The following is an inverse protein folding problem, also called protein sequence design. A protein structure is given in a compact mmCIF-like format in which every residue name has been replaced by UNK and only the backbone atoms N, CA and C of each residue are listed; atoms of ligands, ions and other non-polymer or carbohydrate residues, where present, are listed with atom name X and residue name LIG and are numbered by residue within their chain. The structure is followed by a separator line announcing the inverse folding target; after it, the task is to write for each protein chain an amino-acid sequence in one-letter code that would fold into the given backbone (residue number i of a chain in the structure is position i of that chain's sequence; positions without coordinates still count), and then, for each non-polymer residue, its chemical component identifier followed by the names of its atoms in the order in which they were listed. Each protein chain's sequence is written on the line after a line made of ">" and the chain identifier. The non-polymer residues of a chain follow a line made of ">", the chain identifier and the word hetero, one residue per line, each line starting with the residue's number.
data_IF_189409910491
#
_entry.id   IF_189409910491
#
_cell.length_a   1.000
_cell.length_b   1.000
_cell.length_c   1.000
_cell.angle_alpha   90.00
_cell.angle_beta   90.00
_cell.angle_gamma   90.00
#
_symmetry.space_group_name_H-M   'P 1'
#
loop_
_entity.id
_entity.type
_entity.pdbx_description
1 polymer ?
#
# COMPACT_ATOMS: atom_id res chain seq x y z
N UNK A 1 0.49 -14.82 -8.70
CA UNK A 1 -0.10 -13.94 -8.70
C UNK A 1 -0.20 -13.23 -9.02
N UNK A 2 -1.78 -12.55 -9.57
CA UNK A 2 -1.74 -11.99 -10.90
C UNK A 2 -1.69 -10.45 -10.18
N UNK A 3 -1.22 -9.47 -11.55
CA UNK A 3 -0.74 -7.92 -11.02
C UNK A 3 0.44 -7.76 -9.73
N UNK A 4 0.94 -8.61 -9.91
CA UNK A 4 2.23 -8.83 -8.60
C UNK A 4 3.38 -8.52 -9.46
N UNK A 5 3.73 -8.46 -10.50
CA UNK A 5 4.40 -7.51 -11.69
C UNK A 5 4.28 -5.95 -11.68
N UNK A 6 3.35 -6.02 -11.88
CA UNK A 6 2.65 -4.57 -12.34
C UNK A 6 2.43 -3.60 -10.81
N UNK A 7 2.35 -4.33 -9.91
CA UNK A 7 2.64 -3.74 -8.47
C UNK A 7 3.89 -3.37 -8.26
N UNK A 8 4.81 -4.39 -8.24
CA UNK A 8 6.70 -4.23 -8.41
C UNK A 8 6.78 -3.13 -8.78
N UNK A 9 6.77 -3.00 -10.25
CA UNK A 9 7.18 -1.85 -11.41
C UNK A 9 6.79 -0.53 -10.84
N UNK A 10 5.28 -0.53 -10.50
CA UNK A 10 5.20 0.66 -9.75
C UNK A 10 5.36 1.30 -8.36
N UNK A 11 5.86 0.47 -7.54
CA UNK A 11 6.66 0.36 -6.64
C UNK A 11 7.89 1.15 -6.72
N UNK A 12 8.20 0.41 -7.51
CA UNK A 12 10.20 0.87 -8.11
C UNK A 12 10.11 2.28 -8.91
N UNK A 13 9.04 2.40 -9.64
CA UNK A 13 9.20 3.73 -10.08
C UNK A 13 9.29 4.66 -9.36
N UNK A 14 7.95 4.63 -8.30
CA UNK A 14 7.46 5.25 -7.32
C UNK A 14 8.66 6.31 -6.26
N UNK A 15 9.40 4.69 -5.79
CA UNK A 15 10.88 4.70 -5.04
C UNK A 15 12.15 4.54 -4.75
N UNK A 16 12.39 4.12 -6.31
CA UNK A 16 14.08 4.03 -6.85
C UNK A 16 14.79 5.31 -6.66
N UNK A 17 15.81 5.31 -6.18
CA UNK A 17 16.82 6.21 -6.06
C UNK A 17 16.09 7.87 -5.13
N UNK A 18 15.02 7.13 -4.73
CA UNK A 18 14.30 8.47 -3.56
C UNK A 18 14.49 8.30 -1.86
N UNK A 19 14.42 9.37 -1.51
CA UNK A 19 14.29 9.49 0.33
C UNK A 19 12.84 9.57 0.45
N UNK A 20 13.04 8.69 1.40
CA UNK A 20 11.15 8.56 1.95
C UNK A 20 11.06 8.11 3.46
N UNK A 21 10.58 9.09 4.37
CA UNK A 21 9.62 9.39 5.66
C UNK A 21 9.60 7.22 6.00
N UNK A 22 9.44 6.60 6.95
CA UNK A 22 9.20 5.94 7.32
C UNK A 22 8.66 5.85 8.62
N UNK A 23 7.23 6.13 8.75
CA UNK A 23 6.17 6.52 9.83
C UNK A 23 5.91 4.66 10.63
N UNK A 24 6.05 4.18 11.56
CA UNK A 24 5.86 3.32 12.47
C UNK A 24 4.11 3.21 12.98
N UNK A 25 3.20 2.82 12.90
CA UNK A 25 2.08 2.64 14.10
C UNK A 25 2.73 2.42 15.54
N UNK A 26 1.96 1.03 15.78
CA UNK A 26 2.29 0.19 17.24
C UNK A 26 3.51 -0.47 17.13
N UNK A 27 3.25 -1.65 16.26
CA UNK A 27 4.33 -2.18 16.28
C UNK A 27 5.45 -1.98 15.91
N UNK A 28 7.12 -2.77 16.06
CA UNK A 28 8.50 -1.79 15.17
C UNK A 28 8.42 -3.10 14.26
N UNK A 29 8.04 -4.52 14.48
CA UNK A 29 8.48 -5.93 13.59
C UNK A 29 7.23 -5.96 13.63
N UNK A 30 7.15 -6.99 12.56
CA UNK A 30 6.61 -8.50 12.42
C UNK A 30 7.38 -9.69 12.88
N UNK A 31 6.82 -11.02 13.52
CA UNK A 31 7.43 -12.11 13.89
C UNK A 31 8.57 -12.67 12.91
N UNK A 32 8.78 -12.18 12.05
CA UNK A 32 10.10 -12.37 10.66
C UNK A 32 11.43 -11.07 11.07
N UNK A 33 10.96 -10.34 12.37
CA UNK A 33 11.84 -8.72 11.98
C UNK A 33 11.32 -7.93 10.66
N UNK A 34 10.93 -8.03 10.27
CA UNK A 34 10.32 -6.98 9.14
C UNK A 34 9.95 -5.75 9.68
N UNK A 35 10.21 -5.09 9.45
CA UNK A 35 9.90 -3.31 9.98
C UNK A 35 8.49 -3.48 9.69
N UNK A 36 7.55 -2.92 10.23
CA UNK A 36 5.90 -2.48 9.60
C UNK A 36 5.87 -0.87 9.91
N UNK A 37 5.99 -0.27 9.07
CA UNK A 37 6.44 1.33 8.12
C UNK A 37 4.78 1.38 7.08
N UNK A 38 4.32 2.40 7.45
CA UNK A 38 3.88 3.56 6.58
C UNK A 38 5.00 3.86 6.07
N UNK A 39 5.49 4.04 4.22
CA UNK A 39 6.38 4.87 3.58
C UNK A 39 5.50 5.87 2.69
N UNK A 40 6.46 7.55 2.94
CA UNK A 40 6.37 8.57 2.75
C UNK A 40 7.12 8.72 1.79
N UNK A 41 6.25 9.96 0.54
CA UNK A 41 7.60 10.85 -0.09
C UNK A 41 6.69 11.77 -0.32
N UNK A 42 7.99 12.69 0.36
CA UNK A 42 7.16 13.59 0.78
C UNK A 42 6.13 13.87 1.25
N UNK A 43 4.67 14.61 1.21
CA UNK A 43 3.37 14.47 1.96
C UNK A 43 2.84 13.31 1.27
N UNK A 44 2.71 12.61 0.54
CA UNK A 44 2.12 11.35 -0.26
C UNK A 44 2.38 9.76 0.29
N UNK A 45 1.55 9.62 1.24
CA UNK A 45 1.60 8.30 1.61
C UNK A 45 1.62 7.30 0.59
N UNK A 46 2.36 6.81 0.17
CA UNK A 46 2.36 5.63 -1.00
C UNK A 46 2.03 4.45 -0.85
N UNK A 47 1.29 4.05 0.63
CA UNK A 47 0.58 2.56 1.06
C UNK A 47 -1.27 3.11 0.50
N UNK A 48 -1.48 4.31 0.67
CA UNK A 48 -2.66 4.55 0.23
C UNK A 48 -2.11 4.66 -1.10
N UNK A 49 -1.66 4.99 -2.06
CA UNK A 49 -1.65 5.04 -3.68
C UNK A 49 -1.27 4.13 -4.17
N UNK A 50 -0.44 2.96 -3.77
CA UNK A 50 -0.95 1.68 -4.12
C UNK A 50 -2.46 1.02 -4.07
N UNK A 51 -3.13 0.90 -2.80
CA UNK A 51 -4.74 0.42 -2.61
C UNK A 51 -5.67 1.30 -3.80
N UNK A 52 -5.24 2.57 -4.11
CA UNK A 52 -6.38 3.37 -4.77
C UNK A 52 -6.18 3.47 -6.12
N UNK A 53 -4.86 3.22 -6.24
CA UNK A 53 -4.80 2.91 -7.69
C UNK A 53 -4.80 1.39 -8.05
N UNK A 54 -4.94 0.12 -7.10
CA UNK A 54 -5.59 -0.90 -7.64
C UNK A 54 -3.72 -1.68 -7.79
N UNK A 55 -2.75 -1.30 -6.80
CA UNK A 55 -1.82 -1.85 -6.79
C UNK A 55 -1.74 -2.96 -5.67
N UNK A 56 -2.81 -2.40 -4.54
CA UNK A 56 -2.61 -3.50 -3.66
C UNK A 56 -4.04 -3.98 -2.93
N UNK A 57 -4.01 -4.61 -2.38
CA UNK A 57 -5.78 -5.14 -1.09
C UNK A 57 -4.97 -4.56 -0.01
N UNK A 58 -6.29 -4.29 0.76
CA UNK A 58 -6.09 -3.86 2.15
C UNK A 58 -5.41 -5.47 2.96
N UNK A 59 -5.21 -5.61 3.69
CA UNK A 59 -5.43 -6.27 4.66
C UNK A 59 -4.45 -6.31 6.19
N UNK A 60 -5.53 -6.20 7.21
CA UNK A 60 -4.96 -5.59 8.86
C UNK A 60 -4.72 -6.08 9.83
N UNK A 61 -3.25 -6.10 10.42
CA UNK A 61 -3.49 -7.02 11.19
C UNK A 61 -3.22 -6.16 12.33
N UNK A 62 -3.93 -6.32 13.77
CA UNK A 62 -4.12 -5.22 15.03
C UNK A 62 -2.41 -5.39 15.39
N UNK A 63 -2.18 -4.74 16.24
CA UNK A 63 -2.55 -3.89 16.57
C UNK A 63 -2.76 -2.36 15.00
N UNK A 64 -1.78 -2.63 14.18
CA UNK A 64 -1.37 -1.59 13.39
C UNK A 64 -2.38 -1.45 12.07
N UNK A 65 -3.28 -0.31 12.92
CA UNK A 65 -4.71 0.03 12.03
C UNK A 65 -4.93 1.30 11.66
N UNK A 66 -4.19 2.23 12.24
CA UNK A 66 -4.38 3.97 12.00
C UNK A 66 -4.79 4.35 11.12
N UNK A 67 -4.57 3.69 9.79
CA UNK A 67 -4.95 4.05 8.74
C UNK A 67 -5.87 2.82 8.18
N UNK A 68 -6.67 1.93 9.03
CA UNK A 68 -7.65 1.27 8.09
C UNK A 68 -9.16 1.91 7.80
N UNK A 69 -9.22 2.85 7.72
CA UNK A 69 -10.67 3.61 7.32
C UNK A 69 -10.16 4.31 6.08
N UNK A 70 -9.05 4.87 5.91
CA UNK A 70 -8.53 5.61 4.18
C UNK A 70 -8.92 4.39 3.81
N UNK A 71 -7.08 3.48 3.96
CA UNK A 71 -7.20 2.38 2.85
C UNK A 71 -8.72 1.68 2.44
N UNK A 72 -9.20 1.58 3.23
CA UNK A 72 -11.11 0.39 3.02
C UNK A 72 -11.11 1.83 2.32
N UNK A 73 -11.71 3.04 1.93
CA UNK A 73 -12.36 3.63 1.14
C UNK A 73 -11.44 4.02 -0.22
N UNK A 74 -9.82 3.82 -0.05
CA UNK A 74 -9.46 3.96 -1.15
C UNK A 74 -9.61 2.43 -2.11
N UNK A 75 -9.67 1.39 -1.62
CA UNK A 75 -9.71 0.65 -1.94
C UNK A 75 -11.18 -0.06 -2.64
N UNK A 76 -12.07 0.68 -2.05
CA UNK A 76 -13.81 0.24 -2.37
C UNK A 76 -13.86 2.08 -3.95
N UNK A 77 -12.85 2.79 -3.54
CA UNK A 77 -13.04 3.16 -4.87
C UNK A 77 -12.12 2.54 -5.91
N UNK A 78 -10.81 2.24 -5.88
CA UNK A 78 -10.54 1.36 -6.68
C UNK A 78 -11.06 0.53 -7.50
N UNK A 79 -11.85 -0.55 -6.89
CA UNK A 79 -13.15 -1.25 -7.31
C UNK A 79 -14.24 -1.05 -7.54
N UNK A 80 -14.60 0.40 -7.53
CA UNK A 80 -15.63 0.96 -8.58
C UNK A 80 -15.19 1.82 -9.45
N UNK A 81 -13.92 1.66 -9.73
CA UNK A 81 -12.98 2.48 -11.19
C UNK A 81 -12.98 1.79 -11.61
N UNK A 82 -12.86 0.19 -11.48
CA UNK A 82 -12.25 -1.00 -12.38
C UNK A 82 -10.89 -0.79 -12.47
N UNK A 83 -9.92 -0.38 -11.70
CA UNK A 83 -8.24 0.08 -11.85
C UNK A 83 -7.64 -0.74 -11.20
N UNK A 84 -6.56 -1.40 -12.19
CA UNK A 84 -5.27 -2.04 -11.57
C UNK A 84 -5.75 -3.28 -11.50
N UNK A 85 -5.52 -4.41 -10.52
CA UNK A 85 -6.19 -5.61 -10.03
C UNK A 85 -7.60 -5.60 -10.05
N UNK A 86 -8.56 -4.54 -10.31
CA UNK A 86 -9.62 -4.82 -9.80
C UNK A 86 -9.99 -4.98 -11.35
N UNK A 87 -9.27 -4.40 -12.31
CA UNK A 87 -9.98 -4.56 -13.76
C UNK A 87 -8.91 -6.13 -14.57
N UNK A 88 -7.43 -6.27 -13.98
CA UNK A 88 -6.72 -7.35 -14.44
C UNK A 88 -7.11 -8.51 -14.83
N UNK A 89 -7.54 -8.80 -13.04
CA UNK A 89 -7.31 -9.99 -11.91
C UNK A 89 -8.56 -10.12 -11.73
N UNK A 90 -9.54 -10.44 -12.96
CA UNK A 90 -11.09 -11.31 -13.02
C UNK A 90 -10.88 -12.82 -12.69
#
# INVERSE_FOLDING_TARGET
>A
DCFATEAKQKVESLLNGKEVVLVKDVSETDKYGRLLRYVYLGDEMINDTLVKEGYARISTFPPDVKFKDQFLTSERQAREAQVGLWQACK
#
